data_IF_098011809548
#
_entry.id   IF_098011809548
#
_cell.length_a   1.000
_cell.length_b   1.000
_cell.length_c   1.000
_cell.angle_alpha   90.00
_cell.angle_beta   90.00
_cell.angle_gamma   90.00
#
_symmetry.space_group_name_H-M   'P 1'
#
loop_
_entity.id
_entity.type
_entity.pdbx_description
1 polymer ?
#
# COMPACT_ATOMS: atom_id res chain seq x y z
N UNK A 1 -33.09 6.86 11.44
CA UNK A 1 -32.92 5.54 10.79
C UNK A 1 -33.01 4.91 9.94
N UNK A 2 -33.06 5.67 8.92
CA UNK A 2 -34.19 4.86 7.43
C UNK A 2 -33.64 3.49 7.39
N UNK A 3 -34.42 2.57 7.02
CA UNK A 3 -34.27 1.37 6.96
C UNK A 3 -33.93 1.16 5.33
N UNK A 4 -32.66 0.85 5.37
CA UNK A 4 -32.39 0.39 3.64
C UNK A 4 -32.43 -0.64 3.36
N UNK A 5 -33.52 -1.25 2.51
CA UNK A 5 -34.38 -2.29 1.98
C UNK A 5 -33.26 -3.33 0.98
N UNK A 6 -32.54 -3.88 1.69
CA UNK A 6 -31.81 -4.73 0.55
C UNK A 6 -32.66 -5.70 -0.46
N UNK A 7 -32.69 -5.62 -1.41
CA UNK A 7 -33.87 -6.71 -2.30
C UNK A 7 -32.69 -7.56 -3.12
N UNK A 8 -32.60 -8.90 -2.82
CA UNK A 8 -31.58 -9.81 -2.85
C UNK A 8 -31.94 -10.87 -4.13
N UNK A 9 -33.37 -10.27 -5.16
CA UNK A 9 -33.82 -10.77 -6.44
C UNK A 9 -34.16 -9.98 -6.99
N UNK A 10 -33.34 -9.01 -7.60
CA UNK A 10 -33.14 -8.00 -8.50
C UNK A 10 -33.16 -8.91 -9.86
N UNK A 11 -34.00 -8.77 -10.96
CA UNK A 11 -33.63 -9.42 -12.41
C UNK A 11 -33.61 -8.21 -12.94
N UNK A 12 -33.51 -7.01 -12.42
CA UNK A 12 -33.63 -5.70 -13.43
C UNK A 12 -31.99 -5.02 -12.78
N UNK A 13 -31.86 -4.08 -14.30
CA UNK A 13 -30.90 -3.70 -14.67
C UNK A 13 -30.34 -2.44 -13.78
N UNK A 14 -30.76 -2.92 -12.34
CA UNK A 14 -30.44 -1.73 -11.71
C UNK A 14 -29.83 -1.61 -10.53
N UNK A 15 -28.25 -0.79 -10.40
CA UNK A 15 -27.69 -1.09 -9.07
C UNK A 15 -28.14 -1.27 -8.07
N UNK A 16 -27.56 -2.29 -6.84
CA UNK A 16 -27.56 -1.68 -5.31
C UNK A 16 -27.86 -0.69 -4.45
N UNK A 17 -26.96 -0.26 -4.61
CA UNK A 17 -27.26 1.40 -4.79
C UNK A 17 -26.61 2.48 -5.67
N UNK A 18 -28.18 3.15 -5.35
CA UNK A 18 -28.34 4.20 -6.11
C UNK A 18 -28.50 6.00 -6.03
N UNK A 19 -27.91 6.92 -6.47
CA UNK A 19 -28.59 7.97 -6.13
C UNK A 19 -30.12 8.60 -6.05
N UNK A 20 -31.12 8.58 -5.22
CA UNK A 20 -32.49 8.85 -4.44
C UNK A 20 -33.00 9.54 -6.36
N UNK A 21 -32.17 10.40 -7.08
CA UNK A 21 -32.76 11.22 -7.81
C UNK A 21 -32.78 10.76 -9.28
N UNK A 22 -32.31 9.57 -9.43
CA UNK A 22 -32.19 8.43 -10.65
C UNK A 22 -33.39 7.28 -10.75
N UNK A 23 -34.25 6.79 -11.57
CA UNK A 23 -35.07 6.16 -11.66
C UNK A 23 -35.02 5.52 -12.88
N UNK A 24 -35.52 4.33 -13.15
CA UNK A 24 -35.37 3.70 -14.25
C UNK A 24 -34.20 2.28 -14.49
N UNK A 25 -34.71 1.28 -15.61
CA UNK A 25 -33.21 0.16 -15.69
C UNK A 25 -32.01 1.08 -16.62
N UNK A 26 -30.62 0.62 -16.24
CA UNK A 26 -29.51 0.71 -17.05
C UNK A 26 -29.55 -0.07 -18.18
N UNK A 27 -28.75 0.60 -19.22
CA UNK A 27 -28.59 0.12 -20.36
C UNK A 27 -27.53 -1.08 -20.42
N UNK A 28 -27.98 -2.37 -20.58
CA UNK A 28 -26.44 -3.27 -20.94
C UNK A 28 -25.91 -3.55 -22.25
N UNK A 29 -24.89 -2.99 -22.03
CA UNK A 29 -23.67 -2.65 -23.70
C UNK A 29 -22.90 -3.57 -23.63
N UNK A 30 -22.56 -4.87 -24.97
CA UNK A 30 -21.32 -5.77 -24.80
C UNK A 30 -20.28 -4.15 -25.05
N UNK A 31 -19.13 -4.67 -24.50
CA UNK A 31 -17.73 -4.12 -24.81
C UNK A 31 -17.29 -3.92 -25.81
N UNK A 32 -17.79 -5.16 -27.21
CA UNK A 32 -17.42 -4.50 -28.33
C UNK A 32 -18.53 -3.87 -28.70
N UNK A 33 -19.48 -3.09 -28.47
CA UNK A 33 -20.80 -2.14 -28.99
C UNK A 33 -20.61 -1.06 -28.03
N UNK A 34 -19.73 -1.07 -27.20
CA UNK A 34 -19.43 0.34 -26.40
C UNK A 34 -18.06 0.82 -26.57
N UNK A 35 -17.22 -0.01 -27.27
CA UNK A 35 -15.63 0.29 -27.83
C UNK A 35 -14.66 0.08 -28.77
N UNK A 36 -14.42 0.82 -29.61
CA UNK A 36 -13.78 0.11 -30.71
C UNK A 36 -12.13 0.20 -30.53
N UNK A 37 -11.86 -0.79 -30.28
CA UNK A 37 -10.44 -1.39 -29.94
C UNK A 37 -9.05 -0.74 -31.46
N UNK A 38 -7.92 -0.16 -30.79
CA UNK A 38 -6.71 -0.25 -31.15
C UNK A 38 -6.21 -0.97 -30.86
N UNK A 39 -4.47 -0.22 -32.02
CA UNK A 39 -3.45 -1.12 -31.94
C UNK A 39 -2.72 -0.91 -30.93
N UNK A 40 -1.67 -1.53 -30.00
CA UNK A 40 -0.80 -1.48 -29.41
C UNK A 40 0.39 -1.40 -29.53
N UNK A 41 1.43 -1.05 -28.79
CA UNK A 41 3.13 -1.06 -29.18
C UNK A 41 3.41 -2.23 -28.59
N UNK A 42 4.49 -2.85 -28.64
CA UNK A 42 5.41 -3.87 -27.97
C UNK A 42 6.84 -3.22 -27.32
N UNK A 43 6.78 -2.64 -27.15
CA UNK A 43 8.14 -1.41 -26.87
C UNK A 43 8.19 -2.54 -25.20
N UNK A 44 9.34 -3.00 -24.71
CA UNK A 44 9.84 -3.01 -23.76
C UNK A 44 10.32 -1.88 -22.60
N UNK A 45 10.81 -2.13 -21.67
CA UNK A 45 11.10 -1.06 -20.40
C UNK A 45 12.47 -0.38 -20.88
N UNK A 46 13.22 -1.22 -21.68
CA UNK A 46 14.75 -1.07 -21.99
C UNK A 46 14.42 0.29 -23.41
N UNK A 47 13.27 0.24 -23.99
CA UNK A 47 13.24 1.29 -24.90
C UNK A 47 12.35 2.61 -24.79
N UNK A 48 12.13 2.47 -23.44
CA UNK A 48 11.84 3.90 -22.69
C UNK A 48 12.13 4.30 -21.69
N UNK A 49 12.58 5.89 -21.66
CA UNK A 49 12.95 6.93 -20.43
C UNK A 49 11.82 7.61 -19.85
N UNK A 50 12.76 8.60 -19.40
CA UNK A 50 11.51 9.57 -18.56
C UNK A 50 12.15 11.27 -18.83
N UNK A 51 11.14 11.86 -18.64
CA UNK A 51 11.60 13.33 -18.56
C UNK A 51 12.33 13.84 -20.12
N UNK A 52 11.71 13.39 -21.37
CA UNK A 52 12.00 13.70 -22.55
C UNK A 52 10.75 14.41 -23.56
N UNK A 53 10.79 15.44 -24.44
CA UNK A 53 9.54 15.43 -25.27
C UNK A 53 9.12 14.44 -26.06
N UNK A 54 9.60 13.59 -26.35
CA UNK A 54 8.68 12.05 -27.36
C UNK A 54 8.05 12.06 -26.67
N UNK A 55 7.03 11.37 -27.67
CA UNK A 55 5.75 10.59 -27.30
C UNK A 55 5.58 9.40 -26.40
N UNK A 56 4.69 9.76 -25.59
CA UNK A 56 4.52 8.97 -23.77
C UNK A 56 4.20 7.47 -24.40
N UNK A 57 4.71 6.13 -23.32
CA UNK A 57 4.09 5.17 -23.71
C UNK A 57 3.17 4.79 -22.40
N UNK A 58 2.25 4.13 -22.46
CA UNK A 58 1.74 3.39 -21.42
C UNK A 58 1.95 2.02 -21.40
N UNK A 59 2.90 1.54 -20.28
CA UNK A 59 3.47 0.18 -20.00
C UNK A 59 2.57 -0.51 -19.08
N UNK A 60 2.29 -1.61 -19.21
CA UNK A 60 1.02 -2.75 -18.45
C UNK A 60 1.34 -2.43 -17.11
N UNK A 61 2.58 -2.36 -17.32
CA UNK A 61 3.53 -2.34 -15.40
C UNK A 61 2.94 -1.35 -14.86
N UNK A 62 2.68 -0.02 -15.12
CA UNK A 62 2.08 1.33 -14.64
C UNK A 62 0.78 1.13 -14.17
N UNK A 63 0.08 0.04 -14.83
CA UNK A 63 -1.84 -0.17 -14.50
C UNK A 63 -1.66 -0.80 -13.61
N UNK A 64 -1.03 -1.84 -12.94
CA UNK A 64 -0.83 -2.62 -12.15
C UNK A 64 -0.25 -1.46 -10.92
N UNK A 65 0.68 -0.71 -11.72
CA UNK A 65 1.79 -0.37 -9.71
C UNK A 65 1.62 0.90 -10.78
N UNK A 66 1.41 2.35 -9.54
CA UNK A 66 1.37 3.36 -9.99
C UNK A 66 0.49 4.31 -10.17
N UNK A 67 -0.21 3.95 -11.21
CA UNK A 67 -1.44 4.53 -12.05
C UNK A 67 -2.29 4.82 -10.88
N UNK A 68 -3.52 6.00 -10.75
CA UNK A 68 -4.70 5.92 -10.48
C UNK A 68 -5.60 5.29 -11.50
N UNK A 69 -6.97 4.99 -11.19
CA UNK A 69 -8.21 4.48 -12.17
C UNK A 69 -8.11 6.01 -13.16
N UNK A 70 -7.81 7.08 -12.82
CA UNK A 70 -8.27 8.58 -13.46
C UNK A 70 -6.79 8.96 -13.70
N UNK A 71 -6.39 8.71 -14.85
CA UNK A 71 -4.90 9.26 -15.32
C UNK A 71 -4.78 10.83 -15.70
N UNK A 72 -4.58 11.33 -15.06
CA UNK A 72 -4.02 12.89 -15.32
C UNK A 72 -2.87 13.12 -15.22
N UNK A 73 -2.39 13.97 -16.23
CA UNK A 73 -0.94 13.88 -17.02
C UNK A 73 -0.34 14.85 -16.37
N UNK A 74 -0.87 16.14 -15.97
CA UNK A 74 -0.87 16.86 -15.14
C UNK A 74 -0.26 16.50 -13.43
N UNK A 75 -0.68 15.21 -13.06
CA UNK A 75 -0.59 14.62 -11.81
C UNK A 75 0.82 13.19 -11.71
N UNK A 76 0.60 12.79 -13.22
CA UNK A 76 1.10 11.58 -13.42
C UNK A 76 2.12 11.20 -14.89
N UNK A 77 3.12 10.88 -13.92
CA UNK A 77 4.04 10.68 -15.20
C UNK A 77 3.91 9.47 -15.85
N UNK A 78 4.10 9.30 -17.14
CA UNK A 78 4.38 8.60 -18.17
C UNK A 78 5.90 8.37 -18.67
N UNK A 79 6.43 7.16 -18.64
CA UNK A 79 7.53 7.47 -19.75
C UNK A 79 7.49 7.46 -21.17
N UNK A 80 8.49 8.19 -21.72
CA UNK A 80 8.78 8.36 -23.21
C UNK A 80 9.17 7.61 -23.94
N UNK A 81 9.22 7.27 -25.44
CA UNK A 81 9.79 6.21 -26.03
C UNK A 81 11.26 6.69 -26.69
N UNK A 82 12.24 6.24 -25.94
CA UNK A 82 13.54 6.19 -26.48
C UNK A 82 13.82 6.75 -27.94
N UNK A 83 14.57 7.98 -28.53
CA UNK A 83 15.18 7.74 -29.75
C UNK A 83 15.45 6.58 -30.65
N UNK A 84 15.31 6.40 -31.65
CA UNK A 84 15.68 5.80 -32.49
C UNK A 84 14.53 3.84 -32.45
N UNK A 85 14.27 3.97 -31.35
CA UNK A 85 12.71 3.10 -31.47
C UNK A 85 11.47 3.10 -32.16
N UNK A 86 11.00 2.29 -32.87
CA UNK A 86 10.18 2.32 -34.20
C UNK A 86 9.35 1.87 -33.50
N UNK A 87 7.73 2.66 -34.02
CA UNK A 87 6.23 2.71 -33.53
C UNK A 87 6.35 2.55 -35.21
N UNK A 88 5.07 1.24 -34.84
CA UNK A 88 4.67 0.64 -36.14
C UNK A 88 3.30 0.51 -36.05
N UNK A 89 2.04 1.48 -36.44
CA UNK A 89 0.70 0.94 -36.56
C UNK A 89 0.54 1.27 -35.05
N UNK A 90 0.28 2.46 -34.70
CA UNK A 90 -0.05 2.69 -33.30
C UNK A 90 -1.33 3.94 -33.27
N UNK A 91 -2.44 4.10 -32.53
CA UNK A 91 -2.96 4.90 -32.32
C UNK A 91 -2.67 5.87 -31.47
N UNK A 92 -2.86 7.48 -31.09
CA UNK A 92 -3.05 8.10 -30.23
C UNK A 92 -4.12 8.08 -29.02
N UNK A 93 -4.18 8.33 -28.05
CA UNK A 93 -4.92 8.06 -26.93
C UNK A 93 -5.42 9.74 -27.10
N UNK A 94 -6.66 9.38 -26.76
CA UNK A 94 -7.59 9.98 -26.29
C UNK A 94 -8.32 10.51 -24.92
N UNK A 95 -8.80 11.85 -24.54
CA UNK A 95 -9.20 11.83 -23.40
C UNK A 95 -10.63 11.46 -23.32
N UNK A 96 -10.69 10.15 -22.23
CA UNK A 96 -12.00 9.27 -22.40
C UNK A 96 -11.81 7.98 -22.61
N UNK A 97 -10.20 7.64 -23.61
CA UNK A 97 -9.88 6.33 -23.66
C UNK A 97 -9.50 5.19 -22.30
N UNK A 98 -9.85 4.10 -22.34
CA UNK A 98 -9.31 3.04 -21.49
C UNK A 98 -8.57 1.88 -22.27
N UNK A 99 -7.53 2.19 -21.09
CA UNK A 99 -6.44 1.01 -21.20
C UNK A 99 -7.00 0.13 -20.09
N UNK A 100 -6.37 -1.11 -20.52
CA UNK A 100 -6.51 -2.78 -20.06
C UNK A 100 -5.30 -3.46 -19.74
N UNK A 101 -4.90 -3.84 -18.44
CA UNK A 101 -3.53 -4.69 -18.58
C UNK A 101 -4.60 -6.26 -19.01
N UNK A 102 -3.77 -6.43 -19.87
CA UNK A 102 -4.39 -7.89 -20.60
C UNK A 102 -3.85 -9.07 -19.82
N UNK A 103 -2.73 -8.58 -18.81
CA UNK A 103 -2.21 -9.97 -18.28
C UNK A 103 -1.39 -9.59 -17.10
N UNK A 104 -1.65 -10.39 -15.98
CA UNK A 104 -1.31 -10.29 -14.44
C UNK A 104 -1.27 -11.40 -13.45
N UNK A 105 -0.51 -11.73 -12.69
CA UNK A 105 -0.32 -13.04 -11.87
C UNK A 105 -1.28 -13.05 -10.57
N UNK A 106 -2.24 -12.08 -10.50
CA UNK A 106 -3.53 -12.23 -9.78
C UNK A 106 -4.61 -11.96 -10.80
N UNK A 107 -5.47 -12.89 -10.59
CA UNK A 107 -7.10 -12.96 -11.06
C UNK A 107 -7.97 -11.63 -11.20
N UNK A 108 -7.80 -10.96 -9.76
CA UNK A 108 -8.68 -9.71 -9.19
C UNK A 108 -7.69 -8.46 -10.47
N UNK A 109 -6.61 -8.57 -10.51
CA UNK A 109 -5.72 -7.45 -11.20
C UNK A 109 -5.85 -7.82 -13.15
N UNK A 110 -6.38 -8.84 -13.50
CA UNK A 110 -6.50 -8.65 -14.81
C UNK A 110 -7.59 -7.99 -15.43
N UNK A 111 -7.35 -7.36 -16.70
CA UNK A 111 -8.63 -6.50 -16.81
C UNK A 111 -8.44 -5.13 -16.16
N UNK A 112 -7.30 -4.62 -15.19
CA UNK A 112 -7.43 -3.64 -14.53
C UNK A 112 -7.55 -2.69 -15.46
N UNK A 113 -8.21 -1.49 -15.16
CA UNK A 113 -8.45 -0.41 -16.36
C UNK A 113 -8.20 0.96 -15.90
N UNK A 114 -7.27 1.71 -16.49
CA UNK A 114 -7.39 3.04 -16.52
C UNK A 114 -8.33 3.69 -17.47
N UNK A 115 -8.14 4.94 -16.93
CA UNK A 115 -9.14 6.30 -18.22
C UNK A 115 -8.51 7.27 -18.07
N UNK A 116 -8.07 7.72 -19.48
CA UNK A 116 -7.18 8.81 -19.33
C UNK A 116 -8.11 10.32 -19.30
N UNK A 117 -8.19 10.99 -18.13
CA UNK A 117 -9.18 11.67 -18.16
C UNK A 117 -8.83 12.70 -18.00
N UNK A 118 -7.62 13.56 -18.00
CA UNK A 118 -6.24 14.57 -18.91
C UNK A 118 -4.93 14.13 -19.46
N UNK A 119 -5.04 14.64 -20.93
CA UNK A 119 -3.71 14.17 -21.09
C UNK A 119 -2.57 15.59 -21.26
N UNK A 120 -3.24 16.93 -20.68
CA UNK A 120 -2.17 18.14 -20.85
C UNK A 120 -1.63 18.13 -22.15
N UNK A 121 -2.40 17.84 -23.65
CA UNK A 121 -1.82 18.14 -24.48
C UNK A 121 -0.74 17.59 -25.48
N UNK A 122 -0.37 16.34 -24.13
CA UNK A 122 0.73 15.05 -24.24
C UNK A 122 -0.02 14.00 -25.41
N UNK A 123 1.08 13.67 -26.35
CA UNK A 123 1.11 12.26 -26.99
C UNK A 123 1.21 11.31 -26.26
N UNK A 124 0.29 10.07 -26.22
CA UNK A 124 0.35 9.31 -25.70
C UNK A 124 -0.04 8.12 -26.58
N UNK A 125 0.71 6.85 -26.53
CA UNK A 125 0.25 5.45 -27.05
C UNK A 125 -0.07 4.32 -25.72
N UNK A 126 -0.79 3.40 -26.18
CA UNK A 126 -0.87 2.56 -25.31
C UNK A 126 0.34 1.05 -25.54
N UNK A 127 0.98 0.80 -24.86
CA UNK A 127 2.36 -0.44 -24.64
C UNK A 127 1.93 -1.98 -25.00
N UNK A 128 3.07 -2.63 -24.73
CA UNK A 128 3.01 -4.12 -24.33
C UNK A 128 1.97 -4.39 -23.12
N UNK A 129 1.46 -5.54 -23.97
CA UNK A 129 0.13 -5.73 -22.69
C UNK A 129 -0.97 -4.98 -22.40
N UNK A 130 -1.32 -4.45 -23.40
CA UNK A 130 -2.15 -3.55 -23.12
C UNK A 130 -3.49 -3.73 -23.86
N UNK A 131 -4.97 -3.68 -23.48
CA UNK A 131 -6.13 -3.74 -25.07
C UNK A 131 -6.61 -1.73 -24.48
N UNK A 132 -6.47 -1.17 -25.67
CA UNK A 132 -6.83 -0.18 -26.13
C UNK A 132 -8.28 0.10 -26.37
N UNK A 133 -9.37 1.34 -25.56
CA UNK A 133 -10.58 1.10 -26.00
C UNK A 133 -10.77 2.58 -26.30
N UNK A 134 -11.95 2.80 -27.23
CA UNK A 134 -12.59 4.94 -27.38
C UNK A 134 -13.83 3.97 -27.72
N UNK A 135 -14.69 5.04 -26.80
CA UNK A 135 -15.86 5.33 -26.99
C UNK A 135 -16.38 6.01 -28.22
N UNK A 136 -16.37 5.97 -29.55
CA UNK A 136 -16.75 6.68 -30.36
C UNK A 136 -17.96 7.20 -30.40
N UNK A 137 -18.85 6.08 -29.87
CA UNK A 137 -20.54 7.02 -29.89
C UNK A 137 -20.82 7.64 -28.52
N UNK A 138 -20.19 8.48 -28.18
CA UNK A 138 -19.92 8.99 -26.87
C UNK A 138 -21.46 8.64 -26.04
N UNK A 139 -21.37 7.18 -25.92
CA UNK A 139 -22.54 6.54 -24.60
C UNK A 139 -22.12 7.07 -22.98
N UNK A 140 -21.27 7.24 -22.91
CA UNK A 140 -20.01 7.54 -21.98
C UNK A 140 -19.64 8.95 -21.75
N UNK A 141 -20.08 9.16 -20.28
CA UNK A 141 -18.38 10.73 -20.37
C UNK A 141 -17.65 10.23 -19.88
N UNK A 142 -16.62 11.12 -19.80
CA UNK A 142 -15.20 11.04 -19.13
C UNK A 142 -15.34 11.01 -18.08
N UNK A 143 -14.30 9.91 -17.40
CA UNK A 143 -14.29 9.24 -15.86
C UNK A 143 -15.16 8.66 -15.32
N UNK A 144 -16.19 7.75 -16.11
CA UNK A 144 -17.38 6.76 -16.14
C UNK A 144 -16.87 5.61 -16.51
N UNK A 145 -15.90 5.16 -17.86
CA UNK A 145 -15.61 3.63 -17.85
C UNK A 145 -14.69 3.24 -16.92
N UNK A 146 -13.66 4.04 -16.39
CA UNK A 146 -12.01 3.43 -16.08
C UNK A 146 -12.99 3.09 -14.52
N UNK A 147 -13.94 3.43 -13.59
CA UNK A 147 -14.50 2.95 -12.61
C UNK A 147 -15.79 1.94 -13.16
N UNK A 148 -16.00 2.10 -14.21
CA UNK A 148 -17.40 0.89 -14.19
C UNK A 148 -16.65 -0.41 -14.40
N UNK A 149 -15.65 -0.43 -15.80
CA UNK A 149 -14.91 -1.28 -16.08
C UNK A 149 -13.87 -2.09 -14.69
N UNK A 150 -13.55 -0.77 -13.51
CA UNK A 150 -13.22 -1.27 -12.53
C UNK A 150 -14.18 -1.64 -11.34
N UNK A 151 -15.32 -1.62 -11.88
CA UNK A 151 -16.65 -2.55 -10.76
C UNK A 151 -16.03 -3.93 -10.53
N UNK A 152 -16.79 -4.72 -9.17
CA UNK A 152 -16.76 -5.65 -8.95
C UNK A 152 -17.77 -6.47 -9.67
N UNK A 153 -18.77 -6.08 -10.72
CA UNK A 153 -19.82 -6.72 -11.35
C UNK A 153 -19.22 -7.02 -12.31
N UNK A 154 -18.21 -5.95 -13.08
CA UNK A 154 -17.21 -6.32 -14.33
C UNK A 154 -16.44 -7.39 -14.01
N UNK A 155 -15.78 -7.14 -12.93
CA UNK A 155 -14.57 -7.91 -12.61
C UNK A 155 -14.81 -9.62 -12.51
N UNK A 156 -16.33 -9.91 -12.17
CA UNK A 156 -16.86 -11.00 -11.95
C UNK A 156 -16.86 -11.83 -13.16
N UNK A 157 -17.08 -11.00 -14.33
CA UNK A 157 -17.16 -11.68 -15.67
C UNK A 157 -16.08 -11.70 -16.03
N UNK A 158 -15.10 -10.72 -16.02
CA UNK A 158 -13.01 -11.11 -16.21
C UNK A 158 -12.78 -12.38 -15.32
N UNK A 159 -13.24 -13.07 -14.26
CA UNK A 159 -12.54 -13.57 -13.74
C UNK A 159 -12.77 -15.43 -14.41
N UNK A 160 -14.04 -15.34 -15.12
CA UNK A 160 -14.59 -16.54 -16.09
C UNK A 160 -14.14 -16.57 -16.87
N UNK A 161 -13.26 -15.67 -17.98
CA UNK A 161 -12.79 -15.67 -19.11
C UNK A 161 -11.19 -15.58 -18.98
N UNK A 162 -10.98 -15.08 -18.01
CA UNK A 162 -8.86 -14.91 -17.47
C UNK A 162 -8.70 -16.67 -18.03
N UNK A 163 -7.39 -16.54 -18.08
CA UNK A 163 -7.01 -18.37 -18.35
C UNK A 163 -5.22 -17.96 -18.65
N UNK A 164 -4.84 -19.20 -17.99
CA UNK A 164 -3.88 -19.43 -17.30
C UNK A 164 -3.37 -19.87 -15.64
N UNK A 165 -2.33 -20.55 -15.23
CA UNK A 165 -2.17 -20.88 -14.04
C UNK A 165 -1.16 -20.21 -12.87
N UNK A 166 -0.35 -19.31 -13.76
CA UNK A 166 0.53 -18.54 -12.63
C UNK A 166 0.45 -16.62 -13.66
N UNK A 167 0.25 -17.15 -14.68
CA UNK A 167 0.06 -15.44 -15.34
C UNK A 167 -1.53 -15.79 -16.29
N UNK A 168 -1.92 -15.05 -15.38
CA UNK A 168 -3.52 -15.02 -16.17
C UNK A 168 -3.55 -13.79 -17.20
N UNK A 169 -4.68 -14.38 -18.35
CA UNK A 169 -4.52 -13.22 -19.63
C UNK A 169 -5.55 -13.08 -20.23
N UNK A 170 -6.39 -12.25 -20.65
CA UNK A 170 -7.68 -11.97 -21.78
C UNK A 170 -7.20 -11.92 -23.07
N UNK A 171 -7.86 -12.65 -23.80
CA UNK A 171 -8.10 -11.84 -24.95
C UNK A 171 -8.90 -10.86 -25.67
N UNK A 172 -8.46 -10.12 -26.19
CA UNK A 172 -10.08 -8.84 -26.63
C UNK A 172 -10.68 -9.30 -27.11
N UNK A 173 -10.82 -10.64 -27.96
CA UNK A 173 -11.96 -11.40 -28.32
C UNK A 173 -13.03 -11.82 -27.30
N UNK A 174 -12.49 -12.91 -26.37
CA UNK A 174 -12.76 -12.91 -24.84
C UNK A 174 -13.85 -11.27 -24.23
N UNK A 175 -12.99 -10.65 -24.21
CA UNK A 175 -12.91 -9.15 -23.44
C UNK A 175 -14.53 -8.64 -24.10
N UNK A 176 -14.42 -8.47 -25.03
CA UNK A 176 -15.61 -8.11 -26.26
C UNK A 176 -16.76 -8.10 -25.82
N UNK A 177 -16.84 -9.69 -25.69
CA UNK A 177 -18.24 -10.39 -24.94
C UNK A 177 -19.24 -10.25 -23.72
N UNK A 178 -18.20 -9.63 -23.14
CA UNK A 178 -18.87 -9.54 -21.82
C UNK A 178 -19.52 -7.85 -22.06
N UNK A 179 -19.90 -7.47 -20.32
CA UNK A 179 -21.08 -6.88 -20.30
C UNK A 179 -20.61 -5.63 -19.75
N UNK A 180 -21.23 -4.24 -19.69
CA UNK A 180 -20.90 -3.95 -19.19
C UNK A 180 -22.75 -2.28 -18.85
N UNK A 181 -23.17 -2.23 -17.70
CA UNK A 181 -24.12 -0.94 -17.85
C UNK A 181 -23.68 0.50 -17.64
N UNK A 182 -24.82 0.82 -18.61
CA UNK A 182 -25.00 2.27 -18.23
C UNK A 182 -25.95 3.48 -18.27
N UNK A 183 -25.68 3.99 -17.27
CA UNK A 183 -27.23 4.49 -16.75
C UNK A 183 -26.76 5.79 -18.02
N UNK A 184 -28.27 6.86 -17.43
CA UNK A 184 -28.19 8.25 -18.36
C UNK A 184 -26.91 8.77 -17.97
N UNK A 185 -26.33 9.89 -18.99
CA UNK A 185 -25.29 10.89 -18.26
C UNK A 185 -25.26 11.82 -17.38
N UNK A 186 -26.26 12.28 -17.10
CA UNK A 186 -26.19 13.04 -15.55
C UNK A 186 -26.20 11.85 -14.44
N UNK A 187 -26.40 10.62 -14.47
CA UNK A 187 -25.95 9.43 -13.23
C UNK A 187 -24.87 9.26 -13.61
N UNK A 188 -24.13 8.82 -14.85
CA UNK A 188 -22.80 8.86 -14.95
C UNK A 188 -21.55 10.14 -14.38
N UNK A 189 -22.05 10.84 -14.78
CA UNK A 189 -21.46 12.04 -14.26
C UNK A 189 -20.88 12.53 -12.60
N UNK A 190 -22.23 11.85 -12.19
CA UNK A 190 -22.32 12.07 -10.73
C UNK A 190 -21.67 10.59 -9.85
N UNK A 191 -22.01 9.94 -10.68
CA UNK A 191 -21.18 8.53 -9.74
C UNK A 191 -19.76 8.87 -10.24
N UNK A 192 -19.14 8.94 -11.55
CA UNK A 192 -17.69 9.30 -11.44
C UNK A 192 -17.10 10.47 -10.90
N UNK A 193 -18.30 11.33 -10.66
CA UNK A 193 -17.69 12.68 -10.08
C UNK A 193 -16.98 12.12 -8.42
N UNK A 194 -18.26 11.64 -7.36
CA UNK A 194 -17.96 10.73 -6.17
C UNK A 194 -16.73 10.27 -5.93
N UNK A 195 -16.41 9.02 -6.62
CA UNK A 195 -15.27 7.86 -7.02
C UNK A 195 -14.20 8.83 -7.45
N UNK A 196 -14.40 9.90 -7.98
CA UNK A 196 -12.64 10.59 -8.44
C UNK A 196 -12.94 11.53 -6.97
N UNK A 197 -13.32 12.21 -6.35
CA UNK A 197 -13.37 12.87 -5.01
C UNK A 197 -12.60 11.60 -4.03
N UNK A 198 -13.58 10.32 -4.29
CA UNK A 198 -12.62 10.12 -3.47
C UNK A 198 -11.29 9.25 -3.30
N UNK A 199 -11.02 8.85 -4.78
CA UNK A 199 -9.78 8.69 -5.00
C UNK A 199 -8.72 10.18 -5.23
N UNK A 200 -9.03 11.32 -5.17
CA UNK A 200 -8.03 12.66 -4.85
C UNK A 200 -8.36 12.66 -3.43
N UNK A 201 -9.10 12.03 -2.01
CA UNK A 201 -9.10 12.04 -0.23
C UNK A 201 -8.07 11.08 -0.47
N UNK A 202 -8.33 10.03 -0.95
CA UNK A 202 -6.96 9.12 -0.70
C UNK A 202 -5.44 9.41 -1.15
N UNK A 203 -5.29 9.74 -2.39
CA UNK A 203 -4.14 10.47 -3.15
C UNK A 203 -4.01 11.36 -1.86
N UNK A 204 -4.42 12.58 -1.09
CA UNK A 204 -4.38 13.68 -0.23
C UNK A 204 -3.75 12.97 1.11
N UNK A 205 -4.41 11.60 1.30
CA UNK A 205 -4.12 11.10 2.46
C UNK A 205 -2.73 10.54 2.77
N UNK A 206 -2.43 9.97 1.36
CA UNK A 206 -1.49 9.18 1.15
C UNK A 206 0.03 9.95 1.50
N UNK A 207 0.08 11.54 1.03
CA UNK A 207 0.80 12.52 1.21
C UNK A 207 1.09 13.35 2.31
N UNK A 208 -0.29 13.32 3.25
CA UNK A 208 -0.43 13.70 4.51
C UNK A 208 0.51 12.86 5.11
N UNK A 209 0.65 11.87 5.07
CA UNK A 209 0.89 10.28 6.13
C UNK A 209 3.02 10.34 5.69
N UNK A 210 3.09 10.21 4.12
CA UNK A 210 4.29 10.71 3.64
C UNK A 210 5.17 11.38 4.19
N UNK A 211 4.40 13.13 4.33
CA UNK A 211 5.07 14.22 5.36
C UNK A 211 5.24 14.05 6.24
N UNK A 212 4.34 13.47 7.65
CA UNK A 212 4.63 13.42 8.39
C UNK A 212 5.47 11.87 8.99
N UNK A 213 6.09 11.21 7.87
CA UNK A 213 7.09 10.54 8.06
C UNK A 213 8.28 10.91 8.37
N UNK A 214 8.47 12.24 6.51
CA UNK A 214 9.43 12.50 6.50
C UNK A 214 9.73 14.13 7.98
N UNK A 215 8.42 14.04 8.57
CA UNK A 215 8.90 14.82 9.39
C UNK A 215 9.84 14.10 11.00
N UNK A 216 9.16 13.27 11.11
CA UNK A 216 9.77 12.14 12.03
C UNK A 216 11.03 12.05 11.99
N UNK A 217 11.28 11.46 10.62
CA UNK A 217 12.89 11.33 9.84
C UNK A 217 13.53 12.78 10.58
N UNK A 218 13.05 13.87 9.84
CA UNK A 218 14.10 15.30 10.21
C UNK A 218 14.10 15.76 11.42
N UNK A 219 13.18 15.21 12.32
CA UNK A 219 13.31 15.74 13.72
C UNK A 219 13.88 14.78 14.45
N UNK A 220 14.31 13.11 14.14
CA UNK A 220 14.68 12.08 14.94
C UNK A 220 16.56 12.44 14.14
N UNK A 221 16.58 12.52 13.18
CA UNK A 221 17.82 12.92 12.91
C UNK A 221 18.96 14.47 13.05
N UNK A 222 18.09 15.87 13.64
CA UNK A 222 18.01 16.58 13.91
C UNK A 222 18.02 16.45 15.60
N UNK A 223 17.27 15.90 16.28
CA UNK A 223 16.69 16.17 17.84
C UNK A 223 17.54 14.96 18.31
N UNK A 224 17.70 14.18 17.86
CA UNK A 224 17.84 12.12 19.05
C UNK A 224 19.49 12.22 18.86
N UNK A 225 20.26 13.20 17.91
CA UNK A 225 21.84 12.89 18.34
C UNK A 225 22.38 14.32 18.48
N UNK A 226 23.20 14.82 19.87
CA UNK A 226 23.57 16.43 19.74
C UNK A 226 24.17 16.89 20.76
N UNK A 227 24.06 17.74 21.03
CA UNK A 227 24.29 17.98 22.25
C UNK A 227 24.27 17.17 24.10
N UNK A 228 25.28 16.67 24.59
CA UNK A 228 24.77 15.96 25.71
C UNK A 228 26.00 15.05 26.25
N UNK A 229 25.79 14.26 27.39
CA UNK A 229 26.68 13.24 27.74
C UNK A 229 27.18 12.55 26.80
N UNK A 230 28.24 11.76 26.59
CA UNK A 230 28.10 10.20 25.75
C UNK A 230 27.56 9.25 27.07
N UNK A 231 26.49 8.21 26.16
CA UNK A 231 26.47 6.97 26.88
C UNK A 231 26.75 5.92 26.03
N UNK A 232 26.76 4.79 26.93
CA UNK A 232 26.40 3.50 26.03
C UNK A 232 25.04 3.12 25.82
N UNK A 233 25.02 2.56 24.91
CA UNK A 233 23.59 1.41 24.96
C UNK A 233 23.24 0.82 25.94
N UNK A 234 24.17 -0.13 26.81
CA UNK A 234 24.08 -0.62 28.01
C UNK A 234 23.60 0.03 29.16
N UNK A 235 23.90 1.18 29.21
CA UNK A 235 23.39 2.13 30.24
C UNK A 235 22.38 2.34 30.12
N UNK A 236 21.44 2.20 28.59
CA UNK A 236 19.76 2.75 28.43
C UNK A 236 19.49 1.27 28.70
N UNK A 237 19.64 -0.10 28.05
CA UNK A 237 19.27 -1.08 28.02
C UNK A 237 19.58 -2.18 29.17
N UNK A 238 18.86 -2.32 29.87
CA UNK A 238 18.74 -3.64 31.03
C UNK A 238 18.12 -4.76 31.15
N UNK A 239 18.76 -5.95 30.00
CA UNK A 239 18.29 -7.34 29.81
C UNK A 239 17.34 -7.88 31.03
N UNK A 240 16.41 -8.00 30.06
CA UNK A 240 15.27 -9.17 30.91
C UNK A 240 15.10 -10.22 30.81
N UNK A 241 15.42 -11.46 31.50
CA UNK A 241 15.60 -12.81 31.28
C UNK A 241 14.47 -13.62 31.74
N UNK A 242 13.42 -13.12 32.00
CA UNK A 242 12.18 -13.48 32.86
C UNK A 242 11.42 -14.36 31.58
N UNK A 243 10.99 -15.54 32.08
CA UNK A 243 10.14 -16.78 31.04
C UNK A 243 9.27 -17.14 31.66
N UNK A 244 8.30 -17.56 30.57
CA UNK A 244 6.72 -18.54 30.97
C UNK A 244 7.00 -19.68 31.79
N UNK A 245 6.25 -19.76 32.83
CA UNK A 245 6.37 -21.04 33.37
C UNK A 245 5.33 -21.59 33.10
N UNK A 246 4.13 -21.20 32.39
CA UNK A 246 3.21 -22.78 32.18
C UNK A 246 2.83 -22.08 30.46
N UNK A 247 2.40 -22.76 30.14
CA UNK A 247 1.77 -22.85 28.56
C UNK A 247 0.74 -21.82 28.62
N UNK A 248 1.16 -20.89 27.89
CA UNK A 248 0.25 -19.76 26.82
C UNK A 248 -0.30 -18.86 28.23
N UNK A 249 0.82 -18.89 28.91
CA UNK A 249 0.71 -17.95 29.97
C UNK A 249 -0.17 -16.62 29.70
N UNK A 250 0.61 -15.97 28.74
CA UNK A 250 0.44 -14.57 27.79
C UNK A 250 0.30 -14.92 26.55
N UNK A 251 -0.16 -13.76 26.13
CA UNK A 251 -0.63 -13.86 24.56
C UNK A 251 0.69 -13.73 23.66
N UNK A 252 1.06 -14.54 22.31
CA UNK A 252 2.03 -15.43 21.71
C UNK A 252 2.41 -13.84 20.95
N UNK A 253 3.46 -13.18 21.06
CA UNK A 253 3.49 -11.63 20.50
C UNK A 253 4.72 -12.46 19.23
N UNK A 254 4.83 -11.32 18.39
CA UNK A 254 5.70 -11.32 17.37
C UNK A 254 6.79 -9.98 17.30
N UNK A 255 7.43 -9.73 17.14
CA UNK A 255 8.10 -8.39 17.10
C UNK A 255 8.81 -8.55 15.38
N UNK A 256 8.07 -7.65 14.54
CA UNK A 256 8.78 -7.35 13.03
C UNK A 256 9.13 -5.74 12.82
N UNK A 257 9.84 -5.56 11.78
CA UNK A 257 10.12 -4.50 11.36
C UNK A 257 9.31 -3.42 11.20
N UNK A 258 7.73 -4.08 11.39
CA UNK A 258 6.53 -2.72 11.56
C UNK A 258 6.38 -2.47 13.07
N UNK A 259 6.85 -3.53 13.54
CA UNK A 259 6.31 -3.52 15.17
C UNK A 259 5.97 -4.45 15.91
N UNK A 260 5.37 -4.40 17.20
CA UNK A 260 4.94 -5.55 17.62
C UNK A 260 3.25 -5.72 17.61
N UNK A 261 3.13 -7.16 17.05
CA UNK A 261 2.08 -7.85 16.71
C UNK A 261 1.42 -9.35 17.80
N UNK A 262 0.42 -9.27 17.99
CA UNK A 262 -0.25 -10.81 18.53
C UNK A 262 -0.04 -11.93 16.99
N UNK A 263 0.40 -12.55 17.07
CA UNK A 263 0.91 -14.26 16.45
C UNK A 263 -0.43 -13.89 15.54
N UNK A 264 -1.59 -14.20 16.00
CA UNK A 264 -2.67 -14.93 15.77
C UNK A 264 -3.09 -13.53 14.43
N UNK A 265 -3.43 -12.81 15.34
CA UNK A 265 -3.82 -11.44 13.90
C UNK A 265 -2.58 -11.28 12.94
N UNK A 266 -1.32 -11.63 12.93
CA UNK A 266 -0.17 -11.31 12.05
C UNK A 266 -0.13 -11.93 10.97
N UNK A 267 -0.17 -13.45 11.60
CA UNK A 267 0.04 -14.56 10.21
C UNK A 267 -1.22 -15.68 10.32
N UNK A 268 -1.70 -15.98 9.31
CA UNK A 268 -2.94 -16.75 8.84
C UNK A 268 -2.55 -18.49 9.27
N UNK A 269 -1.74 -18.52 9.67
CA UNK A 269 -1.03 -19.89 10.20
C UNK A 269 -0.55 -19.81 11.39
N UNK A 270 -1.07 -20.50 12.42
CA UNK A 270 -0.41 -20.90 13.74
C UNK A 270 1.43 -21.19 13.41
N UNK A 271 2.44 -20.37 13.29
CA UNK A 271 3.50 -20.32 13.36
C UNK A 271 3.99 -20.67 14.89
N UNK A 272 3.18 -20.62 16.09
CA UNK A 272 3.81 -20.90 17.38
C UNK A 272 4.48 -22.24 17.88
N UNK A 273 5.27 -22.37 18.60
CA UNK A 273 5.37 -24.07 18.99
C UNK A 273 4.01 -24.27 19.76
N UNK A 274 3.60 -25.67 19.98
CA UNK A 274 2.25 -26.01 20.61
C UNK A 274 2.68 -25.86 22.38
N UNK A 275 4.06 -26.27 22.45
CA UNK A 275 4.56 -25.94 23.54
C UNK A 275 5.71 -24.45 23.78
N UNK A 276 4.89 -23.43 24.44
CA UNK A 276 5.67 -22.47 24.72
C UNK A 276 6.06 -21.84 26.17
N UNK A 277 5.81 -22.76 26.94
CA UNK A 277 7.20 -22.55 28.15
C UNK A 277 8.06 -22.81 28.08
N UNK A 278 8.58 -21.58 28.74
CA UNK A 278 10.48 -20.87 28.78
C UNK A 278 9.99 -20.30 27.41
N UNK A 279 9.15 -19.50 27.08
CA UNK A 279 9.70 -18.36 26.11
C UNK A 279 9.73 -16.75 27.15
N UNK A 280 10.34 -15.82 26.24
CA UNK A 280 10.60 -14.66 26.91
C UNK A 280 9.33 -14.17 27.57
N UNK A 281 9.43 -12.95 28.47
CA UNK A 281 8.26 -12.54 29.22
C UNK A 281 8.33 -11.19 28.54
N UNK A 282 7.53 -10.34 27.55
CA UNK A 282 7.51 -8.91 27.55
C UNK A 282 6.80 -7.92 28.04
N UNK A 283 6.84 -7.25 28.87
CA UNK A 283 6.05 -6.54 29.35
C UNK A 283 5.76 -4.93 28.59
N UNK A 284 5.06 -4.20 28.97
CA UNK A 284 4.48 -2.94 28.60
C UNK A 284 5.74 -2.10 29.30
N UNK A 285 6.38 -1.22 28.00
CA UNK A 285 7.64 -0.61 28.19
C UNK A 285 8.81 -1.34 28.00
N UNK A 286 8.92 -2.23 27.69
CA UNK A 286 10.36 -3.18 27.42
C UNK A 286 10.66 -2.92 25.76
N UNK A 287 11.76 -2.71 25.41
CA UNK A 287 12.08 -3.10 24.48
C UNK A 287 12.35 -4.43 23.84
N UNK A 288 11.74 -4.49 22.77
CA UNK A 288 12.63 -6.44 22.14
C UNK A 288 13.04 -6.32 21.09
N UNK A 289 13.79 -6.98 20.75
CA UNK A 289 14.73 -6.87 19.46
C UNK A 289 15.15 -8.61 18.65
N UNK A 290 14.80 -8.97 17.56
CA UNK A 290 15.60 -9.91 16.80
C UNK A 290 17.05 -9.65 16.73
N UNK A 291 17.83 -10.63 17.11
CA UNK A 291 19.50 -10.34 16.89
C UNK A 291 19.67 -10.39 15.79
N UNK A 292 18.74 -11.61 14.81
CA UNK A 292 19.23 -11.88 13.54
C UNK A 292 18.69 -10.95 12.45
N UNK A 293 17.56 -9.95 12.66
CA UNK A 293 16.86 -9.29 11.61
C UNK A 293 17.13 -7.08 12.26
N UNK A 294 17.85 -7.40 13.28
CA UNK A 294 18.13 -6.05 14.21
C UNK A 294 18.50 -4.69 12.78
N UNK A 295 19.56 -4.97 12.01
CA UNK A 295 19.74 -4.51 11.39
C UNK A 295 18.72 -4.07 10.10
N UNK A 296 18.15 -4.74 9.93
CA UNK A 296 15.98 -4.39 9.25
C UNK A 296 15.14 -3.21 10.03
N UNK A 297 16.04 -2.98 11.46
CA UNK A 297 14.84 -2.14 11.86
C UNK A 297 14.07 -3.34 12.94
N UNK A 298 14.39 -4.59 13.03
CA UNK A 298 13.40 -5.31 14.04
C UNK A 298 13.83 -5.26 15.85
N UNK A 299 13.78 -4.28 16.05
CA UNK A 299 13.60 -3.47 17.30
C UNK A 299 12.54 -2.50 17.60
N UNK A 300 11.69 -2.89 18.71
CA UNK A 300 10.35 -2.52 18.88
C UNK A 300 10.19 -1.90 20.53
N UNK A 301 9.71 -0.91 20.56
CA UNK A 301 9.36 -0.55 22.12
C UNK A 301 7.75 -0.83 22.14
N UNK A 302 7.72 -1.95 23.49
CA UNK A 302 5.97 -2.10 23.65
C UNK A 302 5.29 -1.17 24.18
N UNK A 303 4.35 -0.49 23.73
CA UNK A 303 3.51 0.42 24.27
C UNK A 303 2.16 0.09 24.05
N UNK A 304 1.57 -1.06 23.93
CA UNK A 304 0.34 -1.97 23.38
C UNK A 304 0.14 -3.14 24.53
N UNK A 305 0.99 -3.91 24.63
CA UNK A 305 0.43 -5.17 25.54
C UNK A 305 1.05 -4.93 26.77
N UNK A 306 0.77 -4.84 27.58
CA UNK A 306 0.95 -5.23 29.41
C UNK A 306 1.35 -6.33 29.77
N UNK A 307 1.64 -7.50 29.12
CA UNK A 307 1.95 -8.55 29.08
C UNK A 307 1.94 -9.36 27.68
N UNK A 308 2.96 -10.31 27.33
CA UNK A 308 3.13 -10.85 25.87
C UNK A 308 4.75 -11.90 26.27
N UNK A 309 4.30 -12.90 25.36
CA UNK A 309 5.44 -14.36 25.59
C UNK A 309 5.84 -14.21 23.88
N UNK A 310 7.26 -14.18 24.14
CA UNK A 310 7.86 -14.26 22.62
C UNK A 310 9.19 -15.19 22.44
N UNK A 311 9.29 -15.50 20.92
CA UNK A 311 10.04 -16.61 21.06
C UNK A 311 11.38 -16.14 21.99
N UNK A 312 12.38 -17.28 22.33
CA UNK A 312 13.29 -17.31 22.74
C UNK A 312 14.38 -16.66 22.07
N UNK A 313 14.25 -16.84 20.85
CA UNK A 313 15.44 -16.05 19.74
C UNK A 313 15.27 -14.71 19.89
N UNK A 314 14.36 -14.04 20.61
CA UNK A 314 14.65 -12.46 20.83
C UNK A 314 15.59 -11.93 21.87
N UNK A 315 15.71 -10.77 21.79
CA UNK A 315 15.93 -10.22 23.54
C UNK A 315 15.11 -8.85 23.78
N UNK A 316 14.93 -9.10 25.62
CA UNK A 316 14.20 -8.23 25.93
C UNK A 316 15.42 -7.07 26.88
N UNK A 317 14.77 -5.63 26.58
CA UNK A 317 14.93 -4.86 27.63
C UNK A 317 14.35 -4.11 28.30
N UNK A 318 14.38 -4.28 29.35
CA UNK A 318 13.92 -2.61 30.26
C UNK A 318 14.81 -1.37 29.62
N UNK A 319 14.24 -0.61 29.79
CA UNK A 319 14.84 0.86 29.96
C UNK A 319 14.85 1.73 31.13
N UNK A 320 16.22 1.76 31.21
CA UNK A 320 16.81 2.61 32.59
C UNK A 320 15.75 3.88 33.51
N UNK A 321 15.40 3.80 34.22
CA UNK A 321 14.55 4.94 34.28
C UNK A 321 15.16 6.50 34.51
N UNK A 322 16.52 6.42 34.12
CA UNK A 322 17.44 7.88 33.72
C UNK A 322 17.49 8.31 32.57
N UNK A 323 16.72 7.34 31.61
CA UNK A 323 16.17 7.65 29.79
C UNK A 323 14.47 8.00 29.90
N UNK A 324 13.93 8.62 29.09
CA UNK A 324 12.63 8.64 28.38
C UNK A 324 12.33 7.43 27.44
N UNK A 325 11.50 6.68 27.77
CA UNK A 325 11.25 5.71 27.20
C UNK A 325 10.67 5.78 26.19
N UNK A 326 9.91 6.84 25.31
CA UNK A 326 9.26 7.32 23.72
C UNK A 326 11.02 7.68 23.40
N UNK A 327 11.81 8.41 23.67
CA UNK A 327 12.97 8.89 23.31
C UNK A 327 13.49 7.81 22.96
N UNK A 328 13.96 6.99 24.03
CA UNK A 328 14.83 5.74 23.38
C UNK A 328 14.09 5.17 22.28
N UNK A 329 12.52 4.40 22.36
CA UNK A 329 11.95 3.87 21.15
C UNK A 329 12.80 4.67 19.93
N UNK A 330 12.49 6.05 19.52
CA UNK A 330 12.97 6.88 18.62
C UNK A 330 14.17 6.33 18.27
N UNK A 331 15.12 6.76 19.28
CA UNK A 331 16.61 6.83 18.96
C UNK A 331 16.75 5.27 18.17
N UNK A 332 16.54 4.28 19.06
CA UNK A 332 17.14 3.10 18.34
C UNK A 332 16.36 2.53 17.00
N UNK A 333 15.74 3.23 16.22
CA UNK A 333 14.91 3.07 15.17
C UNK A 333 15.65 3.76 14.07
N UNK A 334 16.40 4.78 14.24
CA UNK A 334 17.32 5.73 13.68
C UNK A 334 18.25 4.99 12.74
N UNK A 335 17.86 5.78 11.40
CA UNK A 335 19.09 5.44 10.12
C UNK A 335 20.57 5.13 10.91
N UNK A 336 21.14 6.18 11.69
CA UNK A 336 22.08 6.02 12.11
C UNK A 336 22.84 4.74 12.83
N UNK A 337 21.84 4.23 13.85
CA UNK A 337 21.89 3.36 14.61
C UNK A 337 21.36 1.91 13.69
N UNK A 338 20.75 1.51 12.81
CA UNK A 338 20.67 0.94 11.68
C UNK A 338 22.03 0.15 11.46
N UNK A 339 22.56 1.83 10.82
CA UNK A 339 23.97 1.46 10.12
C UNK A 339 24.93 0.96 10.97
N UNK A 340 24.71 1.39 12.62
CA UNK A 340 25.49 0.95 13.41
C UNK A 340 25.29 -0.66 13.78
N UNK A 341 24.38 -1.28 13.52
CA UNK A 341 23.87 -2.28 14.01
C UNK A 341 24.22 -3.60 12.76
N UNK A 342 24.31 -2.88 12.21
CA UNK A 342 24.58 -3.71 10.59
C UNK A 342 26.48 -3.92 10.67
N UNK A 343 26.99 -2.84 11.04
CA UNK A 343 28.44 -2.63 10.67
C UNK A 343 29.37 -3.61 12.05
N UNK A 344 28.23 -4.24 13.57
CA UNK A 344 28.55 -4.85 14.07
C UNK A 344 28.01 -6.40 14.48
N UNK A 345 27.51 -6.55 13.26
CA UNK A 345 26.77 -8.06 12.76
C UNK A 345 27.55 -8.75 11.52
N UNK A 346 27.90 -9.99 11.54
CA UNK A 346 28.43 -10.86 10.89
C UNK A 346 26.83 -11.41 9.68
N UNK A 347 27.54 -11.40 8.87
CA UNK A 347 26.74 -12.27 7.56
C UNK A 347 26.72 -13.51 7.93
N UNK A 348 25.28 -14.34 7.78
CA UNK A 348 25.49 -15.68 8.41
C UNK A 348 25.25 -16.06 6.86
N UNK A 349 24.54 -18.03 7.03
CA UNK A 349 23.87 -18.62 6.41
C UNK A 349 23.28 -17.86 4.71
N UNK A 350 22.18 -17.18 5.53
CA UNK A 350 21.32 -16.34 4.35
C UNK A 350 21.60 -14.80 4.64
N UNK A 351 20.71 -14.63 3.32
CA UNK A 351 21.73 -12.91 3.10
C UNK A 351 20.48 -12.13 4.09
N UNK A 352 20.06 -12.47 4.41
CA UNK A 352 18.28 -11.87 5.00
C UNK A 352 19.14 -11.69 6.80
N UNK A 353 19.61 -13.00 7.00
CA UNK A 353 19.86 -13.46 8.52
C UNK A 353 21.21 -12.90 9.28
N UNK A 354 21.43 -12.22 10.08
CA UNK A 354 23.53 -11.79 10.72
C UNK A 354 23.25 -12.10 11.96
N UNK A 355 24.48 -12.42 12.33
CA UNK A 355 24.60 -12.69 14.05
C UNK A 355 25.02 -11.34 14.70
N UNK A 356 24.34 -10.73 15.36
CA UNK A 356 24.64 -9.63 16.26
C UNK A 356 25.74 -9.81 17.24
N UNK A 357 27.07 -9.17 17.30
CA UNK A 357 27.65 -9.06 18.10
C UNK A 357 26.65 -8.52 19.46
N UNK A 358 26.68 -9.24 20.71
CA UNK A 358 25.57 -8.52 21.40
C UNK A 358 26.83 -7.52 22.63
N UNK A 359 27.68 -8.02 22.51
CA UNK A 359 28.69 -6.80 23.38
C UNK A 359 29.04 -5.76 22.90
N UNK A 360 29.69 -5.59 21.66
CA UNK A 360 29.46 -4.99 20.51
C UNK A 360 28.04 -3.77 20.63
N UNK A 361 27.41 -4.28 20.38
CA UNK A 361 25.82 -3.66 20.95
C UNK A 361 25.51 -2.99 21.69
N UNK A 362 26.03 -3.32 23.09
CA UNK A 362 25.70 -2.55 24.03
C UNK A 362 27.12 -1.71 24.70
N UNK A 363 27.75 -1.99 24.18
CA UNK A 363 29.47 -0.66 23.67
C UNK A 363 29.10 0.73 23.05
N UNK A 364 27.69 -0.08 21.64
CA UNK A 364 27.82 1.48 20.78
C UNK A 364 27.27 2.72 22.02
N UNK A 365 28.18 3.98 21.68
CA UNK A 365 28.32 4.76 22.39
C UNK A 365 27.99 6.00 21.35
N UNK A 366 26.88 6.97 22.12
CA UNK A 366 26.41 7.87 21.24
C UNK A 366 26.07 9.04 22.46
N UNK A 367 26.03 10.56 21.85
CA UNK A 367 25.47 11.52 22.91
C UNK A 367 24.35 11.56 22.69
N UNK A 368 23.77 12.32 23.64
CA UNK A 368 22.33 12.24 23.65
C UNK A 368 21.92 13.43 24.95
N UNK A 369 20.75 14.05 24.16
CA UNK A 369 20.42 15.33 25.23
C UNK A 369 20.26 14.67 26.83
N UNK A 370 20.14 15.89 27.82
CA UNK A 370 19.34 16.11 29.23
C UNK A 370 18.22 15.38 29.32
N UNK A 371 17.79 14.61 30.42
CA UNK A 371 16.55 14.02 30.27
C UNK A 371 15.27 14.97 30.21
N UNK A 372 15.29 16.22 30.85
CA UNK A 372 14.06 16.96 30.20
C UNK A 372 13.58 17.12 28.64
N UNK A 373 15.24 17.01 27.89
CA UNK A 373 14.96 17.41 26.25
C UNK A 373 14.64 16.14 26.09
N UNK A 374 15.02 15.17 26.38
CA UNK A 374 14.59 13.48 25.89
C UNK A 374 13.21 13.64 25.99
N UNK A 375 12.61 14.04 27.21
CA UNK A 375 11.24 13.39 27.03
C UNK A 375 10.25 14.51 26.33
N UNK A 376 10.66 15.90 25.94
CA UNK A 376 9.98 16.78 25.08
C UNK A 376 10.45 15.92 23.72
N UNK A 377 11.11 15.92 23.51
CA UNK A 377 11.58 15.42 21.72
C UNK A 377 10.73 13.75 21.69
N UNK A 378 10.37 12.78 22.65
CA UNK A 378 10.17 11.21 22.43
C UNK A 378 8.83 12.00 22.82
N UNK A 379 7.94 12.96 23.57
CA UNK A 379 6.66 13.60 23.47
C UNK A 379 6.29 14.22 22.17
N UNK A 380 6.63 14.49 21.22
CA UNK A 380 6.27 15.23 19.95
C UNK A 380 6.82 14.03 18.89
N UNK A 381 7.80 13.66 19.06
CA UNK A 381 7.43 12.14 17.71
C UNK A 381 6.55 11.09 18.39
N UNK A 382 6.44 11.04 19.91
CA UNK A 382 4.83 10.16 19.55
C UNK A 382 3.69 10.95 19.15
N UNK A 383 3.34 11.96 19.65
CA UNK A 383 2.10 12.44 18.77
C UNK A 383 1.91 12.52 17.43
N UNK A 384 3.58 12.83 16.70
CA UNK A 384 3.18 12.98 15.45
C UNK A 384 2.95 10.86 14.95
N UNK A 385 3.48 10.15 15.45
CA UNK A 385 3.53 8.74 15.45
C UNK A 385 2.05 8.14 15.66
N UNK A 386 1.39 8.79 16.47
CA UNK A 386 -0.18 8.34 16.79
C UNK A 386 -0.95 9.58 15.41
N UNK A 387 -0.80 10.35 15.47
CA UNK A 387 -1.33 10.93 14.05
C UNK A 387 -1.07 10.46 12.43
N UNK A 388 -0.03 10.09 12.71
CA UNK A 388 0.30 8.94 11.72
C UNK A 388 -0.60 7.59 11.45
N UNK A 389 -0.49 7.20 12.54
CA UNK A 389 -2.09 5.73 12.53
C UNK A 389 -3.05 5.83 12.57
N UNK A 390 -3.43 7.49 13.15
CA UNK A 390 -4.91 7.79 12.80
C UNK A 390 -5.15 8.28 11.21
N UNK A 391 -4.02 8.67 10.66
CA UNK A 391 -4.33 9.10 9.32
C UNK A 391 -4.22 7.63 8.43
N UNK A 392 -3.63 6.29 8.55
CA UNK A 392 -3.70 5.58 8.30
C UNK A 392 -5.00 4.59 8.30
N UNK A 393 -5.30 4.44 9.59
CA UNK A 393 -7.19 4.43 9.28
C UNK A 393 -7.75 5.05 8.73
N UNK A 394 -7.95 6.56 8.94
CA UNK A 394 -8.57 6.98 7.53
C UNK A 394 -8.44 6.40 6.59
N UNK A 395 -7.37 6.52 5.96
CA UNK A 395 -6.88 5.75 4.53
C UNK A 395 -7.56 3.90 4.42
N UNK A 396 -7.25 3.66 5.15
CA UNK A 396 -7.95 2.26 5.22
C UNK A 396 -9.44 2.55 4.96
N UNK A 397 -10.18 3.06 5.72
CA UNK A 397 -11.73 3.65 5.70
C UNK A 397 -12.12 4.05 4.21
N UNK A 398 -11.13 4.92 3.74
CA UNK A 398 -11.48 5.35 2.38
C UNK A 398 -11.41 4.58 1.73
N UNK A 399 -10.33 3.46 1.73
CA UNK A 399 -10.31 2.28 0.48
C UNK A 399 -10.95 1.38 0.73
N UNK A 400 -11.99 1.23 2.05
CA UNK A 400 -12.87 0.68 1.82
C UNK A 400 -13.88 0.70 1.57
N UNK A 401 -14.57 2.24 1.77
CA UNK A 401 -15.95 3.08 1.22
C UNK A 401 -15.52 2.66 -0.45
N UNK A 402 -14.53 3.03 -1.01
CA UNK A 402 -14.13 2.58 -2.38
C UNK A 402 -14.71 1.80 -3.00
N UNK A 403 -14.05 0.88 -2.39
CA UNK A 403 -14.17 -0.89 -2.83
C UNK A 403 -16.02 -0.96 -2.76
N UNK A 404 -16.60 -0.44 -1.47
CA UNK A 404 -17.80 -0.68 -1.21
C UNK A 404 -18.87 -0.12 -2.35
N UNK A 405 -18.29 1.28 -2.82
CA UNK A 405 -18.95 1.39 -3.84
C UNK A 405 -18.82 1.40 -5.36
N UNK A 406 -17.72 0.55 -5.46
CA UNK A 406 -17.93 -0.14 -6.77
C UNK A 406 -18.09 -1.55 -6.50
N UNK A 407 -18.38 -2.23 -5.46
CA UNK A 407 -19.40 -3.46 -5.47
C UNK A 407 -20.61 -3.19 -5.70
N UNK A 408 -21.43 -1.72 -5.16
CA UNK A 408 -22.53 -1.19 -5.28
C UNK A 408 -23.23 -0.59 -6.30
N UNK A 409 -22.57 0.23 -6.56
CA UNK A 409 -22.95 1.61 -7.85
C UNK A 409 -22.80 0.50 -8.94
N UNK A 410 -22.36 -0.51 -9.48
CA UNK A 410 -22.70 -1.20 -10.78
C UNK A 410 -23.19 -1.76 -10.77
N UNK A 411 -24.01 -2.29 -12.15
CA UNK A 411 -24.19 -3.94 -12.22
C UNK A 411 -23.46 -4.34 -13.74
#
# INVERSE_FOLDING_TARGET
MTKIKTNRNNTNNVPPLRFPEFSGEWTKYKVSKLLDFYSTNSLSWEQLEYDTNAIQNLHYGLIHVGLPTMVDLNQNKLPNIKEGSALKNYELCKEGDVAFADASEDTNEVAKAIEFFNLDGAEVVCGLHTIHGRDNNGLTVVGFKGYAFGSTAFHNQIRRIAQGTKIYSISTKNFSECYIGVPCKAEQTKIATLLRLIDARISTQNKIIEKLETLIKAIGNKCLFGHGRNVRLGDILIERTEKSTINDQYEILSSTIKGIFSQRDYFSKDIASENNIGYKVLHKGDIVLSPQNLWMGNINYNDKFNFGIVSPSYKIFAISEEFDCHYVAFLLKTHRLLYSYRSISEQGASIVRRNLNMDAFLELTFKIPPFVAQRRIGQALSKLNDKIEMERDCLNMLKAQKQYLLSNLFI
#
